data_IF_415698795772
#
_entry.id   IF_415698795772
#
_cell.length_a   1.000
_cell.length_b   1.000
_cell.length_c   1.000
_cell.angle_alpha   90.00
_cell.angle_beta   90.00
_cell.angle_gamma   90.00
#
_symmetry.space_group_name_H-M   'P 1'
#
loop_
_entity.id
_entity.type
_entity.pdbx_description
1 polymer ?
#
# COMPACT_ATOMS: atom_id res chain seq x y z
N UNK A 1 86.49 45.03 10.54
CA UNK A 1 86.19 43.44 10.57
C UNK A 1 85.60 43.25 12.29
N UNK A 2 83.94 43.21 12.74
CA UNK A 2 83.55 42.68 14.15
C UNK A 2 82.35 42.08 13.18
N UNK A 3 83.01 40.88 13.89
CA UNK A 3 81.98 39.32 13.67
C UNK A 3 81.06 39.57 14.97
N UNK A 4 79.73 39.68 14.36
CA UNK A 4 78.48 39.50 15.69
C UNK A 4 78.09 38.02 16.34
N UNK A 5 77.62 38.09 17.23
CA UNK A 5 77.69 36.79 17.86
C UNK A 5 76.16 36.01 17.50
N UNK A 6 76.49 34.91 17.36
CA UNK A 6 75.76 33.83 17.03
C UNK A 6 73.66 33.84 17.60
N UNK A 7 73.10 33.98 16.65
CA UNK A 7 71.09 33.76 17.40
C UNK A 7 70.99 32.66 17.82
N UNK A 8 72.07 31.49 18.10
CA UNK A 8 71.22 30.23 18.72
C UNK A 8 70.93 30.19 19.99
N UNK A 9 71.60 31.27 20.55
CA UNK A 9 71.17 31.33 22.62
C UNK A 9 69.63 32.06 22.57
N UNK A 10 69.30 33.01 21.47
CA UNK A 10 67.72 33.59 21.74
C UNK A 10 66.71 32.24 21.33
N UNK A 11 66.98 31.03 20.74
CA UNK A 11 65.93 30.37 20.61
C UNK A 11 65.95 29.32 21.63
N UNK A 12 67.25 28.99 22.41
CA UNK A 12 66.65 28.26 23.72
C UNK A 12 65.93 28.66 24.84
N UNK A 13 65.52 30.02 25.03
CA UNK A 13 64.57 30.51 26.08
C UNK A 13 63.18 30.53 25.51
N UNK A 14 63.13 31.09 24.41
CA UNK A 14 62.21 30.88 24.04
C UNK A 14 61.17 29.59 24.10
N UNK A 15 62.02 28.86 23.97
CA UNK A 15 61.72 27.01 23.74
C UNK A 15 61.54 26.94 25.05
N UNK A 16 62.04 26.64 26.56
CA UNK A 16 61.76 26.23 27.47
C UNK A 16 60.66 27.50 28.45
N UNK A 17 60.47 28.67 28.09
CA UNK A 17 59.11 29.55 27.92
C UNK A 17 58.10 28.96 27.86
N UNK A 18 58.14 28.62 26.34
CA UNK A 18 56.36 27.92 25.77
C UNK A 18 56.36 26.53 26.39
N UNK A 19 57.47 25.48 26.61
CA UNK A 19 57.26 24.36 27.30
C UNK A 19 57.06 24.60 29.10
N UNK A 20 56.76 25.55 29.85
CA UNK A 20 56.84 25.99 30.94
C UNK A 20 55.33 26.48 30.90
N UNK A 21 54.76 27.22 30.08
CA UNK A 21 53.28 27.76 29.92
C UNK A 21 52.49 26.75 29.58
N UNK A 22 52.73 25.93 28.37
CA UNK A 22 52.21 24.87 27.85
C UNK A 22 51.77 23.13 29.25
N UNK A 23 52.78 23.39 29.34
CA UNK A 23 53.02 22.53 31.05
C UNK A 23 51.93 22.90 32.29
N UNK A 24 51.94 24.48 32.56
CA UNK A 24 51.07 25.12 33.41
C UNK A 24 49.38 25.21 33.25
N UNK A 25 48.96 25.45 31.71
CA UNK A 25 48.03 25.21 30.93
C UNK A 25 47.29 23.98 31.23
N UNK A 26 48.06 22.79 30.80
CA UNK A 26 47.96 21.44 31.08
C UNK A 26 47.61 20.76 32.74
N UNK A 27 47.96 21.42 33.32
CA UNK A 27 48.46 21.03 34.87
C UNK A 27 46.83 22.40 35.52
N UNK A 28 46.89 23.24 34.96
CA UNK A 28 45.54 23.95 35.32
C UNK A 28 44.16 23.35 34.81
N UNK A 29 44.48 22.96 33.70
CA UNK A 29 43.16 22.33 32.73
C UNK A 29 42.63 21.17 33.66
N UNK A 30 43.34 20.24 34.20
CA UNK A 30 43.27 19.09 34.74
C UNK A 30 42.99 19.51 36.07
N UNK A 31 42.69 20.30 36.47
CA UNK A 31 42.73 20.66 38.20
C UNK A 31 40.81 21.63 38.03
N UNK A 32 40.45 21.50 37.32
CA UNK A 32 38.87 22.53 37.03
C UNK A 32 37.77 21.58 36.39
N UNK A 33 37.93 20.71 35.21
CA UNK A 33 37.20 19.74 34.87
C UNK A 33 36.58 18.74 35.99
N UNK A 34 35.50 18.70 36.58
CA UNK A 34 34.70 17.49 37.61
C UNK A 34 34.86 16.80 36.29
N UNK A 35 35.01 15.31 36.47
CA UNK A 35 34.78 14.46 34.99
C UNK A 35 33.19 14.25 35.48
N UNK A 36 32.62 15.05 34.20
CA UNK A 36 31.31 14.57 34.04
C UNK A 36 31.33 13.26 33.33
N UNK A 37 31.22 12.34 33.97
CA UNK A 37 30.86 10.81 33.72
C UNK A 37 29.29 11.51 33.10
N UNK A 38 29.32 11.97 32.08
CA UNK A 38 28.02 11.73 31.26
C UNK A 38 27.91 10.49 31.19
N UNK A 39 26.74 9.80 31.51
CA UNK A 39 26.42 8.39 31.08
C UNK A 39 26.83 8.38 29.23
N UNK A 40 27.92 7.52 28.95
CA UNK A 40 28.12 7.25 27.80
C UNK A 40 26.61 7.03 26.98
N UNK A 41 26.24 7.18 25.92
CA UNK A 41 25.04 7.40 25.48
C UNK A 41 25.05 5.85 24.97
N UNK A 42 23.64 5.25 25.72
CA UNK A 42 23.56 3.53 25.63
C UNK A 42 23.34 3.38 24.54
N UNK A 43 24.75 2.24 23.73
CA UNK A 43 24.59 2.06 22.41
C UNK A 43 23.39 1.35 22.40
N UNK A 44 22.40 2.17 21.99
CA UNK A 44 21.28 1.14 21.37
C UNK A 44 21.61 0.38 20.37
N UNK A 45 20.50 -0.59 20.23
CA UNK A 45 20.63 -2.30 19.47
C UNK A 45 20.22 -1.71 18.26
N UNK A 46 18.72 -1.06 18.29
CA UNK A 46 18.34 -0.66 16.98
C UNK A 46 18.17 1.06 16.84
N UNK A 47 18.27 0.98 16.14
CA UNK A 47 17.66 2.52 15.21
C UNK A 47 16.50 2.87 14.76
N UNK A 48 15.33 3.16 15.01
CA UNK A 48 13.98 3.49 14.23
C UNK A 48 14.42 5.03 13.39
N UNK A 49 14.25 4.90 11.92
CA UNK A 49 13.59 6.19 11.42
C UNK A 49 12.65 6.15 10.82
N UNK A 50 11.29 7.27 11.31
CA UNK A 50 10.40 7.77 11.28
C UNK A 50 9.97 8.95 9.45
N UNK A 51 9.07 8.71 9.24
CA UNK A 51 8.33 9.52 8.26
C UNK A 51 7.26 9.88 8.55
N UNK A 52 6.14 11.14 8.38
CA UNK A 52 4.79 10.99 7.82
C UNK A 52 4.77 11.64 6.64
N UNK A 53 3.55 10.89 6.10
CA UNK A 53 3.09 11.27 4.60
C UNK A 53 1.54 12.08 5.11
N UNK A 54 0.91 12.24 6.01
CA UNK A 54 -0.67 12.54 5.91
C UNK A 54 -0.26 14.13 6.96
N UNK A 55 -1.16 14.88 6.66
CA UNK A 55 -1.83 15.70 7.45
C UNK A 55 -1.50 15.77 8.66
N UNK A 56 -1.95 16.99 9.43
CA UNK A 56 -2.26 16.59 11.03
C UNK A 56 -3.63 16.21 11.54
N UNK A 57 -4.92 16.62 10.16
CA UNK A 57 -5.81 16.05 10.60
C UNK A 57 -6.48 15.43 9.13
N UNK A 58 -6.51 13.58 9.09
CA UNK A 58 -6.65 12.73 8.15
C UNK A 58 -7.52 11.81 8.75
N UNK A 59 -8.34 11.46 7.56
CA UNK A 59 -9.51 10.20 7.69
C UNK A 59 -8.18 8.66 8.16
N UNK A 60 -7.25 8.43 7.38
CA UNK A 60 -6.18 7.92 7.84
C UNK A 60 -4.82 8.00 8.27
N UNK A 61 -4.13 7.71 9.02
CA UNK A 61 -2.83 8.36 8.99
C UNK A 61 -1.88 6.79 8.56
N UNK A 62 -0.37 7.52 7.44
CA UNK A 62 0.18 6.72 7.40
C UNK A 62 1.91 7.09 7.94
N UNK A 63 1.97 6.25 8.90
CA UNK A 63 3.17 6.52 9.49
C UNK A 63 4.20 5.27 8.85
N UNK A 64 5.61 5.82 8.42
CA UNK A 64 6.68 5.10 7.61
C UNK A 64 7.79 4.59 8.58
N UNK A 65 8.06 3.34 8.56
CA UNK A 65 9.33 3.50 9.26
C UNK A 65 10.58 2.59 8.95
N UNK A 66 11.85 2.63 9.36
CA UNK A 66 12.67 2.20 9.21
C UNK A 66 13.05 1.40 10.27
N UNK A 67 13.49 0.04 10.22
CA UNK A 67 14.37 -0.16 11.35
C UNK A 67 15.91 -0.49 11.31
N UNK A 68 16.64 -0.34 11.44
CA UNK A 68 18.02 -0.21 11.24
C UNK A 68 18.44 -1.41 12.88
N UNK A 69 19.39 -2.48 12.61
CA UNK A 69 20.28 -2.56 13.33
C UNK A 69 21.72 -2.21 13.32
N UNK A 70 21.53 -1.54 14.91
CA UNK A 70 23.10 -0.92 14.80
C UNK A 70 23.62 -2.00 16.28
N UNK A 71 23.27 -2.89 16.20
CA UNK A 71 24.51 -3.76 17.23
C UNK A 71 25.62 -4.91 16.02
N UNK A 72 26.30 -5.57 17.17
CA UNK A 72 27.05 -6.18 15.87
C UNK A 72 26.70 -7.75 16.19
N UNK A 73 24.98 -7.84 16.92
CA UNK A 73 24.94 -9.37 16.18
C UNK A 73 23.87 -9.05 15.49
N UNK A 74 23.66 -10.45 14.60
CA UNK A 74 21.91 -10.13 14.06
C UNK A 74 21.13 -10.37 15.01
N UNK A 75 19.50 -10.01 14.56
CA UNK A 75 18.57 -9.69 15.03
C UNK A 75 17.60 -10.42 14.52
N UNK A 76 16.99 -11.22 14.21
CA UNK A 76 15.51 -11.52 13.91
C UNK A 76 14.44 -11.00 14.00
N UNK A 77 13.58 -10.20 12.91
CA UNK A 77 12.91 -9.39 13.05
C UNK A 77 11.68 -9.88 13.90
N UNK A 78 11.33 -11.11 14.08
CA UNK A 78 10.07 -11.31 14.72
C UNK A 78 10.22 -11.40 16.35
N UNK A 79 11.29 -11.06 17.07
CA UNK A 79 11.88 -10.68 18.27
C UNK A 79 12.33 -9.28 18.12
N UNK A 80 11.82 -8.62 17.42
CA UNK A 80 11.38 -6.66 16.90
C UNK A 80 10.25 -6.31 17.27
N UNK A 81 9.65 -5.34 18.29
CA UNK A 81 8.21 -4.83 17.87
C UNK A 81 8.27 -3.25 17.81
N UNK A 82 7.39 -2.63 17.15
CA UNK A 82 7.71 -0.73 17.21
C UNK A 82 6.21 -0.43 18.20
N UNK A 83 6.56 0.31 18.62
CA UNK A 83 5.33 0.76 19.48
C UNK A 83 5.33 2.68 18.96
N UNK A 84 4.40 3.16 17.73
CA UNK A 84 4.04 4.24 17.38
C UNK A 84 2.71 5.24 18.56
N UNK A 85 3.10 5.81 19.52
CA UNK A 85 2.13 6.31 20.27
C UNK A 85 1.18 7.39 19.87
N UNK A 86 -0.09 7.62 20.23
CA UNK A 86 -0.94 8.88 19.94
C UNK A 86 -1.76 8.71 21.14
N UNK A 87 -3.03 9.98 21.00
CA UNK A 87 -3.69 9.79 21.44
C UNK A 87 -5.24 9.51 20.60
N UNK A 88 -5.99 8.94 21.34
CA UNK A 88 -7.01 8.43 20.60
C UNK A 88 -8.38 9.17 20.33
N UNK A 89 -8.56 9.55 19.43
CA UNK A 89 -10.11 10.53 19.15
C UNK A 89 -11.32 9.83 19.33
N UNK A 90 -11.52 8.30 19.37
CA UNK A 90 -12.74 7.71 19.78
C UNK A 90 -12.67 6.18 20.20
N UNK A 91 -13.34 5.19 19.98
CA UNK A 91 -13.20 4.18 20.48
C UNK A 91 -12.79 3.30 18.71
N UNK A 92 -12.13 2.16 19.09
CA UNK A 92 -12.13 1.31 17.71
C UNK A 92 -11.18 1.78 16.69
N UNK A 93 -10.04 1.14 16.26
CA UNK A 93 -8.90 1.35 15.36
C UNK A 93 -8.74 0.24 14.46
N UNK A 94 -8.49 0.35 13.12
CA UNK A 94 -7.96 -0.74 12.08
C UNK A 94 -6.38 -0.74 11.89
N UNK A 95 -5.88 -1.70 11.85
CA UNK A 95 -4.55 -1.61 10.79
C UNK A 95 -4.37 -1.64 9.34
N UNK A 96 -3.71 -1.70 8.97
CA UNK A 96 -3.59 -1.87 7.57
C UNK A 96 -1.46 -1.31 6.80
N UNK A 97 -0.99 -2.65 6.41
CA UNK A 97 0.54 -2.73 6.04
C UNK A 97 0.15 -2.80 4.58
N UNK A 98 0.38 -0.96 3.90
CA UNK A 98 0.30 -0.89 2.93
C UNK A 98 1.83 -1.88 2.06
N UNK A 99 2.65 -1.46 2.13
CA UNK A 99 3.77 -2.18 1.68
C UNK A 99 5.46 -2.10 3.01
N UNK A 100 5.81 -3.22 2.50
CA UNK A 100 6.74 -3.71 3.94
C UNK A 100 7.14 -4.53 2.38
N UNK A 101 9.31 -4.94 2.80
CA UNK A 101 9.96 -5.49 1.80
C UNK A 101 10.13 -6.56 2.19
N UNK A 102 9.73 -7.09 3.23
CA UNK A 102 9.36 -8.34 3.79
C UNK A 102 8.35 -9.14 3.32
N UNK A 103 7.48 -8.42 2.93
CA UNK A 103 6.03 -8.74 2.08
C UNK A 103 4.81 -8.30 3.60
N UNK A 104 3.96 -7.78 3.45
CA UNK A 104 2.81 -7.44 4.45
C UNK A 104 2.45 -8.39 5.15
N UNK A 105 2.37 -9.71 4.68
CA UNK A 105 1.79 -10.72 5.60
C UNK A 105 2.70 -11.49 6.56
N UNK A 106 3.91 -10.12 6.63
CA UNK A 106 4.89 -10.75 7.84
C UNK A 106 4.90 -9.43 8.68
N UNK A 107 4.05 -8.41 8.28
CA UNK A 107 3.72 -7.80 9.31
C UNK A 107 2.49 -7.49 10.20
N UNK A 108 2.53 -7.29 11.05
CA UNK A 108 1.07 -7.26 12.11
C UNK A 108 1.25 -6.51 12.62
N UNK A 109 0.09 -5.68 12.88
CA UNK A 109 -0.24 -4.34 13.53
C UNK A 109 -1.62 -4.33 14.09
N UNK A 110 -1.73 -3.42 15.51
CA UNK A 110 -2.71 -3.64 16.70
C UNK A 110 -2.83 -2.41 17.38
N UNK A 111 -3.47 -2.10 17.51
CA UNK A 111 -3.94 -0.41 18.50
C UNK A 111 -4.15 -1.21 19.87
N UNK A 112 -3.55 -0.63 20.81
CA UNK A 112 -3.49 -1.15 22.35
C UNK A 112 -3.71 -0.08 22.78
N UNK A 113 -4.33 0.31 24.22
CA UNK A 113 -4.82 0.96 25.14
C UNK A 113 -3.69 1.07 26.24
N UNK A 114 -2.99 2.07 26.61
CA UNK A 114 -2.41 2.32 27.73
C UNK A 114 -3.44 2.23 28.87
N UNK A 115 -2.39 1.46 29.83
CA UNK A 115 -3.76 1.30 31.32
C UNK A 115 -3.35 2.53 32.26
N UNK A 116 -2.56 3.84 31.91
CA UNK A 116 -2.66 5.32 32.22
C UNK A 116 -2.22 5.73 31.20
N UNK A 117 -2.77 6.79 31.03
CA UNK A 117 -2.44 8.07 29.85
C UNK A 117 -1.41 8.73 30.20
N UNK A 118 -0.72 8.58 29.09
CA UNK A 118 0.70 9.36 29.39
C UNK A 118 0.57 10.76 28.54
N UNK A 119 1.30 11.29 28.83
CA UNK A 119 1.46 13.07 27.47
C UNK A 119 1.50 12.27 26.48
N UNK A 120 0.30 12.90 25.53
CA UNK A 120 0.45 12.95 24.55
C UNK A 120 -0.16 11.48 23.90
N UNK A 121 -0.33 10.45 24.85
CA UNK A 121 -0.44 9.19 24.39
C UNK A 121 -1.34 8.44 25.39
N UNK A 122 -2.33 7.80 25.23
CA UNK A 122 -3.03 6.93 25.76
C UNK A 122 -3.46 5.85 25.08
N UNK A 123 -2.79 5.65 23.63
CA UNK A 123 -3.01 4.37 22.78
C UNK A 123 -1.56 4.57 22.10
N UNK A 124 -1.01 2.88 21.79
CA UNK A 124 -0.05 2.55 20.52
C UNK A 124 -0.49 2.36 19.40
N UNK A 125 0.13 2.28 18.86
CA UNK A 125 0.21 0.90 17.39
C UNK A 125 1.29 0.17 17.83
N UNK A 126 0.86 -0.81 18.27
CA UNK A 126 1.84 -1.69 18.04
C UNK A 126 1.96 -2.62 16.69
N UNK A 127 3.23 -2.98 16.35
CA UNK A 127 3.66 -3.43 15.31
C UNK A 127 4.81 -4.56 15.37
N UNK A 128 4.79 -5.61 14.79
CA UNK A 128 5.30 -6.82 15.21
C UNK A 128 5.91 -7.28 13.85
N UNK A 129 6.25 -8.81 13.79
CA UNK A 129 6.67 -9.64 12.90
C UNK A 129 7.01 -10.52 12.73
N UNK A 130 6.59 -11.83 11.75
CA UNK A 130 6.39 -13.06 11.94
C UNK A 130 7.66 -13.46 11.48
N UNK A 131 8.18 -14.77 11.74
CA UNK A 131 9.13 -15.46 11.66
C UNK A 131 9.79 -15.15 10.23
N UNK A 132 8.92 -15.69 9.33
CA UNK A 132 9.43 -15.28 7.86
C UNK A 132 9.68 -13.84 7.24
N UNK A 133 9.54 -12.80 8.24
CA UNK A 133 10.24 -11.53 8.09
C UNK A 133 11.38 -11.56 7.77
N UNK A 134 12.35 -12.73 8.37
CA UNK A 134 13.75 -12.69 8.35
C UNK A 134 14.52 -12.22 9.23
N UNK A 135 15.87 -11.57 8.97
CA UNK A 135 16.50 -10.62 10.06
C UNK A 135 17.67 -10.11 9.44
N UNK A 136 17.83 -9.15 10.13
CA UNK A 136 19.00 -8.05 9.79
C UNK A 136 19.85 -8.27 10.27
N UNK A 137 21.11 -8.27 9.93
CA UNK A 137 22.49 -8.40 10.15
C UNK A 137 22.95 -6.86 10.69
N UNK A 138 24.59 -7.00 11.59
CA UNK A 138 24.64 -5.37 11.83
C UNK A 138 24.78 -4.44 10.80
N UNK A 139 24.07 -3.38 11.05
CA UNK A 139 24.39 -2.71 9.64
C UNK A 139 23.24 -2.50 8.83
N UNK A 140 22.49 -3.59 9.29
CA UNK A 140 21.02 -3.60 7.53
C UNK A 140 19.84 -3.01 8.23
N UNK A 141 19.30 -2.35 7.23
CA UNK A 141 17.91 -1.56 7.17
C UNK A 141 16.87 -2.52 6.72
N UNK A 142 15.72 -2.71 7.31
CA UNK A 142 14.29 -3.56 7.03
C UNK A 142 14.17 -2.54 5.80
N UNK A 143 14.25 -1.58 5.26
CA UNK A 143 14.18 -0.41 4.42
C UNK A 143 12.29 0.09 4.68
N UNK A 144 11.86 1.08 3.66
CA UNK A 144 10.45 1.49 4.25
C UNK A 144 9.31 1.05 4.60
N UNK A 145 8.82 0.85 6.00
CA UNK A 145 7.60 0.06 5.98
C UNK A 145 6.70 0.97 5.94
N UNK A 146 5.55 0.79 5.12
CA UNK A 146 4.42 1.68 4.73
C UNK A 146 3.26 1.41 5.74
N UNK A 147 3.25 1.58 6.31
CA UNK A 147 1.76 1.62 7.46
C UNK A 147 0.71 2.76 7.56
N UNK A 148 -0.30 1.95 7.77
CA UNK A 148 -1.96 2.83 7.79
C UNK A 148 -2.53 2.49 9.28
N UNK A 149 -3.08 3.35 9.91
CA UNK A 149 -4.35 3.23 11.00
C UNK A 149 -5.22 4.36 10.83
N UNK A 150 -6.36 3.97 11.36
CA UNK A 150 -7.51 4.70 10.64
C UNK A 150 -8.59 4.10 12.07
N UNK A 151 -9.90 5.29 12.47
CA UNK A 151 -10.33 5.10 13.13
C UNK A 151 -12.11 3.86 12.64
N UNK A 152 -12.55 3.25 13.22
CA UNK A 152 -13.37 2.23 12.67
C UNK A 152 -14.61 3.27 12.81
N UNK A 153 -15.05 4.23 13.40
CA UNK A 153 -16.48 5.39 13.30
C UNK A 153 -16.14 6.21 12.49
N UNK A 154 -15.32 5.87 11.58
CA UNK A 154 -15.69 6.72 10.03
C UNK A 154 -14.76 8.22 10.06
N UNK A 155 -14.65 8.57 11.62
CA UNK A 155 -14.04 9.91 11.63
C UNK A 155 -12.66 10.04 11.30
N UNK A 156 -12.34 11.34 11.26
CA UNK A 156 -11.01 11.21 11.26
C UNK A 156 -10.43 11.49 12.16
N UNK A 157 -8.72 11.14 12.12
CA UNK A 157 -7.40 10.99 13.12
C UNK A 157 -7.14 12.55 13.45
N UNK A 158 -6.86 13.19 14.71
CA UNK A 158 -6.62 14.45 14.88
C UNK A 158 -4.85 13.96 15.72
N UNK A 159 -3.85 14.07 14.45
CA UNK A 159 -2.55 14.02 14.62
C UNK A 159 -1.99 14.94 15.59
N UNK A 160 -2.31 15.60 15.86
CA UNK A 160 -1.32 17.57 15.97
C UNK A 160 -1.10 16.76 18.21
N UNK A 161 -1.68 16.22 18.68
CA UNK A 161 -1.90 15.62 20.16
C UNK A 161 -1.06 14.14 20.30
N UNK A 162 -0.31 13.54 19.42
CA UNK A 162 0.09 12.51 19.24
C UNK A 162 1.95 12.79 19.67
N UNK A 163 2.03 11.73 20.75
CA UNK A 163 3.53 11.70 21.32
C UNK A 163 5.07 11.42 19.70
N UNK A 164 4.49 10.39 18.83
CA UNK A 164 5.07 9.93 17.83
C UNK A 164 4.64 10.71 16.56
N UNK A 165 3.86 11.70 16.49
CA UNK A 165 3.15 12.17 14.98
C UNK A 165 4.27 13.23 15.20
N UNK A 166 4.81 14.04 14.03
CA UNK A 166 5.51 15.15 13.59
C UNK A 166 5.36 15.51 11.46
N UNK A 167 4.65 16.49 11.57
CA UNK A 167 4.13 16.78 10.29
C UNK A 167 5.34 17.04 9.86
N UNK A 168 6.40 17.88 10.23
CA UNK A 168 7.83 18.20 9.82
C UNK A 168 8.80 16.97 9.11
N UNK A 169 8.04 16.04 9.78
CA UNK A 169 9.44 14.83 9.13
C UNK A 169 8.63 14.36 7.79
N UNK A 170 8.56 14.53 7.19
CA UNK A 170 8.60 14.38 5.34
C UNK A 170 9.96 13.39 4.71
N UNK A 171 10.76 13.23 5.59
CA UNK A 171 11.60 11.77 4.95
C UNK A 171 12.32 11.44 5.85
N UNK A 172 12.29 10.43 5.76
CA UNK A 172 13.48 9.35 6.70
C UNK A 172 14.32 10.22 7.65
N UNK A 173 14.03 9.90 9.71
CA UNK A 173 15.12 10.59 10.08
C UNK A 173 14.88 9.85 11.36
N UNK A 174 15.45 9.32 12.25
CA UNK A 174 16.07 8.68 13.57
C UNK A 174 14.77 9.99 14.39
N UNK A 175 13.75 8.79 15.04
CA UNK A 175 12.96 9.03 15.66
C UNK A 175 12.61 9.02 16.78
N UNK A 176 13.01 9.15 18.14
CA UNK A 176 13.17 8.76 19.57
C UNK A 176 11.91 8.53 19.93
N UNK A 177 10.74 9.50 19.57
CA UNK A 177 8.97 9.37 19.79
C UNK A 177 8.40 8.11 19.43
N UNK A 178 8.97 7.10 18.55
CA UNK A 178 8.91 6.03 18.09
C UNK A 178 10.24 4.79 18.86
N UNK A 179 9.37 4.20 19.90
CA UNK A 179 9.76 2.98 20.53
C UNK A 179 10.36 1.86 19.57
N UNK A 180 11.40 1.00 19.97
CA UNK A 180 11.56 -0.25 19.43
C UNK A 180 12.22 -1.22 20.57
N UNK A 181 11.35 -2.43 20.96
CA UNK A 181 11.80 -3.53 21.55
C UNK A 181 12.45 -4.72 20.72
N UNK A 182 13.54 -5.24 21.81
CA UNK A 182 13.40 -6.51 21.20
C UNK A 182 13.83 -7.78 22.51
N UNK A 183 12.86 -8.81 21.92
CA UNK A 183 12.40 -9.58 23.23
C UNK A 183 11.78 -8.75 24.38
N UNK A 184 11.05 -8.19 24.08
CA UNK A 184 10.23 -6.96 25.01
C UNK A 184 11.23 -6.25 26.18
N UNK A 185 12.56 -6.06 25.29
CA UNK A 185 12.82 -4.86 25.94
C UNK A 185 13.10 -3.32 25.49
N UNK A 186 13.53 -2.79 25.85
CA UNK A 186 12.95 -1.18 25.59
C UNK A 186 14.72 -1.16 24.75
N UNK A 187 14.87 -0.92 23.33
CA UNK A 187 16.34 -1.17 22.25
C UNK A 187 16.37 -0.04 21.81
N UNK A 188 15.21 1.01 21.64
CA UNK A 188 15.45 2.33 20.84
C UNK A 188 13.94 3.08 21.12
N UNK A 189 14.58 4.45 21.45
CA UNK A 189 13.46 5.35 21.85
C UNK A 189 13.14 5.66 23.24
N UNK A 190 12.49 6.82 23.54
CA UNK A 190 12.21 7.12 24.94
C UNK A 190 10.27 6.98 24.75
N UNK A 191 9.93 6.19 25.62
CA UNK A 191 8.10 5.83 25.99
C UNK A 191 7.81 7.47 26.51
N UNK A 192 6.48 7.99 26.20
CA UNK A 192 5.97 8.59 27.01
C UNK A 192 6.31 9.04 28.52
N UNK A 193 6.01 10.17 28.69
CA UNK A 193 6.03 10.08 30.60
C UNK A 193 4.98 9.64 30.68
N UNK A 194 5.07 9.45 32.37
CA UNK A 194 4.27 8.54 32.59
C UNK A 194 3.26 7.47 32.37
N UNK A 195 4.11 6.47 31.11
CA UNK A 195 3.82 5.48 31.35
C UNK A 195 4.24 4.54 32.18
N UNK A 196 3.27 3.40 32.77
CA UNK A 196 3.65 2.51 33.85
C UNK A 196 3.47 1.19 32.75
N UNK A 197 4.62 0.47 33.45
CA UNK A 197 5.10 -1.23 32.62
C UNK A 197 3.84 -1.71 32.88
N UNK A 198 2.64 -2.42 31.73
CA UNK A 198 1.83 -2.97 32.22
C UNK A 198 1.60 -4.38 30.93
N UNK A 199 1.67 -5.54 31.58
CA UNK A 199 1.47 -6.61 30.22
C UNK A 199 0.32 -6.77 29.51
N UNK A 200 -0.14 -6.46 28.19
CA UNK A 200 -1.45 -6.64 27.55
C UNK A 200 -1.15 -7.91 27.19
N UNK A 201 -2.60 -8.97 27.39
CA UNK A 201 -3.23 -9.58 26.56
C UNK A 201 -4.06 -9.72 25.45
N UNK A 202 -4.82 -10.97 24.62
CA UNK A 202 -5.49 -10.33 23.58
C UNK A 202 -7.00 -11.08 23.60
N UNK A 203 -8.07 -10.80 23.21
CA UNK A 203 -9.40 -11.41 23.18
C UNK A 203 -9.73 -11.06 21.74
N UNK A 204 -11.05 -12.07 21.40
CA UNK A 204 -10.95 -12.79 20.60
C UNK A 204 -12.93 -12.44 19.68
N UNK A 205 -13.02 -12.31 18.72
CA UNK A 205 -14.01 -12.35 17.70
C UNK A 205 -15.81 -12.51 18.03
N UNK A 206 -16.92 -12.80 17.23
CA UNK A 206 -17.37 -13.17 16.34
C UNK A 206 -18.21 -13.03 15.18
N UNK A 207 -18.73 -13.72 13.76
CA UNK A 207 -18.94 -13.74 13.08
C UNK A 207 -20.61 -13.61 13.10
N UNK A 208 -21.38 -13.20 12.33
CA UNK A 208 -22.44 -13.64 12.10
C UNK A 208 -23.06 -13.63 10.63
N UNK A 209 -24.11 -14.80 9.80
CA UNK A 209 -24.88 -14.70 8.88
C UNK A 209 -25.36 -13.89 7.99
N UNK A 210 -25.81 -14.68 6.68
CA UNK A 210 -26.45 -13.83 5.26
C UNK A 210 -27.51 -14.44 4.95
N UNK A 211 -28.54 -14.39 4.07
CA UNK A 211 -29.80 -14.66 3.57
C UNK A 211 -29.98 -13.96 2.16
N UNK A 212 -30.27 -15.02 1.36
CA UNK A 212 -30.22 -15.50 -0.06
C UNK A 212 -31.01 -14.70 -1.08
N UNK A 213 -30.73 -14.66 -2.21
CA UNK A 213 -31.55 -14.73 -3.50
C UNK A 213 -30.82 -14.26 -5.04
N UNK A 214 -31.85 -14.51 -5.91
CA UNK A 214 -30.82 -14.63 -7.10
C UNK A 214 -30.55 -13.43 -7.57
N UNK A 215 -29.31 -13.68 -8.21
CA UNK A 215 -28.08 -12.74 -8.37
C UNK A 215 -26.82 -12.95 -9.01
N UNK A 216 -27.09 -13.92 -10.19
CA UNK A 216 -25.55 -14.38 -10.75
C UNK A 216 -25.66 -13.50 -12.32
N UNK A 217 -24.58 -13.08 -12.70
CA UNK A 217 -24.10 -12.28 -13.70
C UNK A 217 -22.65 -13.18 -14.49
N UNK A 218 -22.78 -13.36 -15.49
CA UNK A 218 -21.27 -14.43 -16.16
C UNK A 218 -21.38 -14.03 -17.43
N UNK A 219 -20.25 -13.42 -17.98
CA UNK A 219 -19.90 -13.18 -19.56
C UNK A 219 -18.41 -13.33 -19.88
N UNK A 220 -18.37 -14.29 -20.88
CA UNK A 220 -17.23 -14.93 -21.68
C UNK A 220 -16.81 -13.75 -22.44
N UNK A 221 -17.24 -13.08 -22.66
CA UNK A 221 -17.10 -12.26 -23.67
C UNK A 221 -16.98 -12.28 -25.09
N UNK A 222 -17.65 -13.38 -25.62
CA UNK A 222 -17.42 -13.55 -27.07
C UNK A 222 -18.77 -12.97 -27.95
N UNK A 223 -17.88 -12.21 -28.62
CA UNK A 223 -19.11 -10.92 -29.45
C UNK A 223 -18.16 -10.70 -30.74
N UNK A 224 -19.09 -10.55 -31.47
CA UNK A 224 -18.32 -10.34 -33.05
C UNK A 224 -17.59 -8.59 -32.64
N UNK A 225 -17.42 -8.51 -32.11
CA UNK A 225 -16.60 -6.91 -32.35
C UNK A 225 -17.53 -5.50 -31.23
N UNK A 226 -16.75 -4.59 -31.10
CA UNK A 226 -17.24 -3.50 -30.12
C UNK A 226 -18.69 -3.00 -30.55
N UNK A 227 -19.20 -3.15 -31.73
CA UNK A 227 -20.57 -2.44 -32.22
C UNK A 227 -21.81 -3.88 -31.99
N UNK A 228 -21.23 -5.01 -31.77
CA UNK A 228 -22.46 -6.05 -31.30
C UNK A 228 -23.37 -5.50 -30.36
N UNK A 229 -24.36 -5.96 -31.00
CA UNK A 229 -25.51 -5.52 -29.96
C UNK A 229 -25.95 -6.06 -28.84
N UNK A 230 -25.42 -7.36 -28.69
CA UNK A 230 -25.15 -8.38 -27.69
C UNK A 230 -24.56 -7.89 -26.60
N UNK A 231 -23.64 -6.81 -26.90
CA UNK A 231 -22.59 -6.15 -25.70
C UNK A 231 -23.36 -5.25 -24.84
N UNK A 232 -24.35 -4.56 -25.50
CA UNK A 232 -25.39 -3.46 -24.89
C UNK A 232 -26.04 -4.48 -24.13
N UNK A 233 -27.00 -5.16 -24.98
CA UNK A 233 -27.97 -6.01 -24.31
C UNK A 233 -27.92 -6.54 -23.19
N UNK A 234 -26.25 -6.89 -22.96
CA UNK A 234 -25.63 -7.67 -21.72
C UNK A 234 -25.13 -6.83 -20.69
N UNK A 235 -25.80 -5.79 -20.85
CA UNK A 235 -25.19 -4.59 -19.59
C UNK A 235 -23.97 -3.95 -20.37
N UNK A 236 -23.21 -4.36 -21.50
CA UNK A 236 -22.34 -3.30 -21.31
C UNK A 236 -21.79 -2.04 -21.74
N UNK A 237 -20.76 -1.22 -21.48
CA UNK A 237 -20.82 -0.03 -22.04
C UNK A 237 -19.39 0.22 -22.69
N UNK A 238 -19.01 0.51 -23.27
CA UNK A 238 -17.99 1.52 -24.25
C UNK A 238 -17.83 2.62 -23.74
N UNK A 239 -16.89 3.11 -22.96
CA UNK A 239 -16.36 4.31 -22.45
C UNK A 239 -16.11 5.28 -23.10
N UNK A 240 -16.35 6.58 -23.84
CA UNK A 240 -16.18 7.45 -24.49
C UNK A 240 -16.03 8.94 -23.69
N UNK A 241 -16.74 8.62 -22.63
CA UNK A 241 -17.06 9.89 -21.83
C UNK A 241 -15.09 11.00 -21.38
N UNK A 242 -15.41 12.32 -21.26
CA UNK A 242 -14.12 12.49 -20.92
C UNK A 242 -13.68 12.78 -19.49
N UNK A 243 -13.15 12.81 -19.25
CA UNK A 243 -12.06 13.23 -17.71
C UNK A 243 -10.58 11.82 -17.67
N UNK A 244 -10.72 11.86 -15.93
CA UNK A 244 -9.50 10.86 -15.61
C UNK A 244 -10.57 9.40 -15.00
N UNK A 245 -9.54 8.56 -14.71
CA UNK A 245 -7.88 9.14 -14.59
C UNK A 245 -6.82 8.63 -15.37
N UNK A 246 -5.62 9.37 -15.28
CA UNK A 246 -4.59 8.71 -16.18
C UNK A 246 -4.80 9.88 -17.41
N UNK A 247 -4.49 9.94 -18.55
CA UNK A 247 -4.09 11.11 -19.32
C UNK A 247 -5.56 11.81 -19.63
N UNK A 248 -6.05 13.00 -18.88
CA UNK A 248 -7.50 13.25 -19.43
C UNK A 248 -7.92 13.33 -20.82
N UNK A 249 -9.08 12.76 -20.75
CA UNK A 249 -9.47 13.07 -21.80
C UNK A 249 -9.41 12.54 -22.99
N UNK A 250 -9.12 11.34 -22.71
CA UNK A 250 -8.26 10.66 -23.81
C UNK A 250 -8.81 8.84 -23.95
N UNK A 251 -10.12 8.47 -23.32
CA UNK A 251 -10.69 7.44 -23.32
C UNK A 251 -11.49 7.15 -24.88
N UNK A 252 -11.74 6.33 -25.40
CA UNK A 252 -12.28 6.32 -26.41
C UNK A 252 -12.56 4.49 -27.05
N UNK A 253 -13.54 4.43 -27.65
CA UNK A 253 -14.14 2.73 -28.22
C UNK A 253 -12.96 1.85 -29.15
N UNK A 254 -11.70 2.98 -29.49
CA UNK A 254 -11.12 2.55 -30.45
C UNK A 254 -9.93 1.39 -29.56
N UNK A 255 -9.58 0.97 -28.81
CA UNK A 255 -9.24 0.31 -27.60
C UNK A 255 -9.70 -0.81 -27.73
N UNK A 256 -11.25 -1.43 -27.64
CA UNK A 256 -11.86 -2.53 -27.39
C UNK A 256 -12.20 -3.26 -28.25
N UNK A 257 -11.98 -4.78 -28.49
CA UNK A 257 -11.98 -5.56 -29.62
C UNK A 257 -11.80 -6.97 -28.70
N UNK A 258 -12.85 -8.07 -29.48
CA UNK A 258 -12.88 -9.33 -28.94
C UNK A 258 -12.19 -10.32 -30.11
N UNK A 259 -10.44 -10.28 -30.19
CA UNK A 259 -9.80 -11.34 -30.76
C UNK A 259 -9.79 -12.50 -30.29
N UNK A 260 -9.49 -13.64 -30.96
CA UNK A 260 -9.56 -15.10 -30.84
C UNK A 260 -8.55 -14.85 -29.92
N UNK A 261 -7.84 -15.75 -28.91
CA UNK A 261 -7.14 -15.45 -27.62
C UNK A 261 -6.96 -17.01 -27.25
N UNK A 262 -5.42 -17.61 -27.65
CA UNK A 262 -5.28 -18.42 -27.37
C UNK A 262 -4.99 -18.61 -26.01
N UNK A 263 -5.65 -19.91 -24.64
CA UNK A 263 -5.86 -20.04 -24.36
C UNK A 263 -6.73 -19.50 -22.69
N UNK A 264 -7.58 -18.82 -23.40
CA UNK A 264 -8.78 -18.25 -22.95
C UNK A 264 -9.99 -19.39 -22.98
N UNK A 265 -11.26 -19.37 -21.87
CA UNK A 265 -12.24 -20.24 -22.27
C UNK A 265 -13.02 -19.71 -23.28
N UNK A 266 -13.57 -20.33 -24.16
CA UNK A 266 -14.51 -20.27 -25.19
C UNK A 266 -13.29 -19.68 -26.57
N UNK A 267 -12.00 -19.47 -26.66
CA UNK A 267 -10.90 -19.28 -27.03
C UNK A 267 -11.31 -17.87 -27.65
N UNK A 268 -12.04 -17.11 -27.33
CA UNK A 268 -11.73 -15.32 -27.41
C UNK A 268 -11.84 -14.54 -26.19
N UNK A 269 -11.50 -13.55 -26.12
CA UNK A 269 -11.64 -12.58 -25.49
C UNK A 269 -11.67 -11.36 -25.44
N UNK A 270 -12.39 -10.33 -24.29
CA UNK A 270 -12.46 -9.18 -24.43
C UNK A 270 -10.50 -8.45 -24.43
N UNK A 271 -10.41 -7.77 -25.56
CA UNK A 271 -9.28 -7.10 -25.41
C UNK A 271 -9.56 -5.50 -25.17
N UNK A 272 -8.53 -4.61 -23.89
CA UNK A 272 -7.92 -3.23 -23.57
C UNK A 272 -7.15 -2.76 -24.32
N UNK A 273 -7.15 -1.98 -25.11
CA UNK A 273 -5.67 -1.33 -25.69
C UNK A 273 -5.72 0.01 -25.37
N UNK A 274 -4.22 0.42 -25.19
CA UNK A 274 -3.85 1.71 -24.84
C UNK A 274 -2.89 1.73 -25.70
N UNK A 275 -3.27 3.21 -26.51
CA UNK A 275 -2.12 3.43 -27.26
C UNK A 275 -1.77 4.75 -27.18
N UNK A 276 -0.41 5.05 -27.39
CA UNK A 276 0.29 6.39 -27.79
C UNK A 276 1.38 6.33 -28.68
N UNK A 277 1.77 8.19 -28.34
CA UNK A 277 3.00 8.25 -29.35
C UNK A 277 3.78 9.30 -28.26
N UNK A 278 3.07 9.52 -27.19
CA UNK A 278 4.07 10.12 -26.41
C UNK A 278 3.34 11.63 -26.22
N UNK A 279 2.22 11.91 -26.95
CA UNK A 279 1.35 12.83 -26.90
C UNK A 279 0.15 13.15 -26.60
N UNK A 280 -0.05 13.62 -25.69
CA UNK A 280 -2.16 13.93 -25.20
C UNK A 280 -2.60 13.88 -26.38
N UNK A 281 -2.64 14.07 -27.47
CA UNK A 281 -3.33 13.86 -29.06
C UNK A 281 -3.15 12.81 -29.41
N UNK A 282 -1.72 11.99 -28.95
CA UNK A 282 -1.89 10.72 -29.77
C UNK A 282 -2.10 9.39 -29.13
N UNK A 283 -2.03 9.74 -27.54
CA UNK A 283 -2.83 8.95 -26.44
C UNK A 283 -3.92 8.58 -26.60
N UNK A 284 -4.35 7.02 -26.47
CA UNK A 284 -5.56 6.62 -26.30
C UNK A 284 -6.00 5.56 -24.93
N UNK A 285 -7.44 5.27 -24.57
CA UNK A 285 -6.90 4.71 -23.08
C UNK A 285 -8.15 3.99 -23.58
N UNK A 286 -8.81 2.70 -22.76
CA UNK A 286 -9.76 1.74 -23.29
C UNK A 286 -9.97 1.40 -21.78
N UNK A 287 -11.63 1.81 -21.79
CA UNK A 287 -12.72 1.08 -20.45
C UNK A 287 -13.81 0.85 -21.51
N UNK A 288 -14.01 -0.98 -20.67
CA UNK A 288 -15.44 -1.26 -20.58
C UNK A 288 -16.41 -1.30 -19.19
N UNK A 289 -17.73 -0.59 -18.94
CA UNK A 289 -18.42 -0.53 -17.93
C UNK A 289 -19.49 -1.80 -17.69
N UNK A 290 -19.98 -1.88 -16.63
CA UNK A 290 -21.54 -2.52 -16.67
C UNK A 290 -22.63 -0.83 -16.70
N UNK A 291 -23.70 -1.11 -17.44
CA UNK A 291 -24.69 -0.10 -17.41
C UNK A 291 -24.92 0.29 -15.67
N UNK A 292 -25.42 -0.90 -15.63
CA UNK A 292 -25.96 -1.42 -14.17
C UNK A 292 -25.02 -0.91 -13.20
N UNK A 293 -25.48 -0.22 -11.92
CA UNK A 293 -25.34 -0.16 -11.07
C UNK A 293 -25.69 -0.53 -9.69
N UNK A 294 -25.82 -2.11 -9.62
CA UNK A 294 -26.44 -2.96 -8.85
C UNK A 294 -25.78 -4.02 -7.92
N UNK A 295 -24.48 -3.75 -8.31
CA UNK A 295 -23.72 -5.01 -7.57
C UNK A 295 -23.02 -4.56 -6.14
N UNK A 296 -23.17 -5.09 -5.36
CA UNK A 296 -22.82 -4.59 -4.13
C UNK A 296 -22.42 -5.88 -3.00
N UNK A 297 -22.60 -6.50 -2.74
CA UNK A 297 -22.11 -7.86 -1.96
C UNK A 297 -21.87 -8.97 -2.95
N UNK A 298 -21.12 -10.28 -2.34
CA UNK A 298 -21.31 -11.48 -3.37
C UNK A 298 -19.55 -11.44 -3.39
N UNK A 299 -19.59 -12.16 -4.46
CA UNK A 299 -18.20 -12.34 -5.21
C UNK A 299 -18.21 -11.77 -6.36
N UNK A 300 -17.38 -10.89 -6.91
CA UNK A 300 -16.41 -10.35 -8.39
C UNK A 300 -15.65 -11.21 -9.00
N UNK A 301 -15.30 -11.80 -9.71
CA UNK A 301 -14.53 -12.27 -10.32
C UNK A 301 -14.54 -11.95 -11.73
N UNK A 302 -12.83 -12.14 -12.56
CA UNK A 302 -12.50 -12.10 -13.54
C UNK A 302 -11.33 -12.93 -13.94
N UNK A 303 -10.67 -13.61 -15.12
CA UNK A 303 -9.56 -14.17 -15.78
C UNK A 303 -9.07 -13.24 -16.25
N UNK A 304 -8.18 -12.56 -16.33
CA UNK A 304 -7.70 -11.52 -16.83
C UNK A 304 -6.13 -11.75 -17.30
N UNK A 305 -5.36 -11.44 -18.24
CA UNK A 305 -4.20 -11.60 -18.91
C UNK A 305 -3.44 -10.23 -19.01
N UNK A 306 -2.22 -9.77 -17.62
CA UNK A 306 -1.60 -9.33 -17.54
C UNK A 306 -0.50 -9.18 -18.51
N UNK A 307 -0.20 -7.72 -18.59
CA UNK A 307 1.05 -7.94 -20.04
C UNK A 307 2.01 -6.46 -18.99
N UNK A 308 3.23 -7.34 -18.96
CA UNK A 308 4.95 -6.96 -18.25
C UNK A 308 5.55 -6.21 -19.20
N UNK A 309 4.96 -6.06 -20.67
CA UNK A 309 5.62 -5.63 -21.59
C UNK A 309 4.55 -5.03 -22.83
N UNK A 310 4.53 -3.76 -23.38
CA UNK A 310 4.01 -3.48 -24.66
C UNK A 310 3.69 -4.21 -25.44
N UNK A 311 2.62 -4.18 -26.43
CA UNK A 311 2.44 -5.04 -27.52
C UNK A 311 3.04 -4.80 -28.78
N UNK A 312 3.21 -3.19 -28.80
CA UNK A 312 4.53 -2.46 -29.38
C UNK A 312 5.52 -1.63 -28.99
N UNK A 313 6.77 -1.27 -29.05
CA UNK A 313 7.38 -0.37 -28.98
C UNK A 313 7.96 -0.89 -27.64
N UNK A 314 8.58 0.34 -27.21
CA UNK A 314 9.92 0.37 -25.98
C UNK A 314 8.84 0.13 -24.66
N UNK A 315 9.09 -0.60 -23.82
CA UNK A 315 8.97 -0.57 -22.22
C UNK A 315 9.12 0.36 -21.42
N UNK A 316 8.10 1.21 -20.75
CA UNK A 316 8.69 1.51 -19.52
C UNK A 316 7.83 2.57 -19.44
N UNK A 317 6.67 2.81 -20.01
CA UNK A 317 5.32 3.57 -19.50
C UNK A 317 4.86 3.30 -18.11
N UNK A 318 4.19 4.11 -17.25
CA UNK A 318 3.67 3.79 -16.06
C UNK A 318 1.81 3.24 -16.72
N UNK A 319 1.84 2.16 -17.14
CA UNK A 319 0.71 1.99 -17.60
C UNK A 319 -0.28 0.91 -16.54
N UNK A 320 -1.55 1.27 -16.52
CA UNK A 320 -2.22 0.89 -15.10
C UNK A 320 -3.36 -0.37 -15.89
N UNK A 321 -3.65 -1.59 -15.70
CA UNK A 321 -4.31 -2.34 -15.78
C UNK A 321 -5.09 -3.00 -15.11
N UNK A 322 -6.13 -2.51 -15.07
CA UNK A 322 -7.29 -2.32 -13.97
C UNK A 322 -8.79 -3.40 -14.12
N UNK A 323 -9.09 -4.02 -13.00
CA UNK A 323 -10.29 -4.37 -13.00
C UNK A 323 -10.81 -3.98 -11.69
N UNK A 324 -11.89 -3.05 -11.64
CA UNK A 324 -12.61 -2.32 -10.38
C UNK A 324 -13.88 -2.20 -10.43
N UNK A 325 -14.64 -1.84 -9.24
CA UNK A 325 -16.44 -1.58 -8.71
C UNK A 325 -16.14 -0.53 -8.43
N UNK A 326 -17.46 0.84 -8.59
CA UNK A 326 -17.23 1.91 -8.31
C UNK A 326 -18.88 2.70 -8.32
N UNK A 327 -19.00 3.25 -7.01
CA UNK A 327 -20.41 3.96 -7.18
C UNK A 327 -19.90 5.32 -7.16
N UNK A 328 -19.93 6.15 -8.30
CA UNK A 328 -19.74 7.49 -8.33
C UNK A 328 -20.50 8.56 -8.35
N UNK A 329 -21.97 8.17 -8.28
CA UNK A 329 -22.79 8.83 -8.10
C UNK A 329 -23.83 9.29 -7.58
N UNK A 330 -23.47 8.73 -6.43
CA UNK A 330 -24.47 9.13 -5.06
C UNK A 330 -23.18 8.97 -4.06
N UNK A 331 -24.03 9.32 -2.91
CA UNK A 331 -23.25 10.25 -1.70
C UNK A 331 -22.81 9.32 -0.76
N UNK A 332 -22.80 8.33 -1.53
CA UNK A 332 -22.04 6.75 -0.58
C UNK A 332 -20.64 6.09 -0.77
N UNK A 333 -19.65 6.96 -1.59
CA UNK A 333 -18.98 6.41 -2.12
C UNK A 333 -18.23 5.09 -2.05
N UNK A 334 -18.55 4.41 -2.77
CA UNK A 334 -17.38 3.03 -2.22
C UNK A 334 -16.76 2.75 -4.01
N UNK A 335 -15.94 2.01 -3.66
CA UNK A 335 -14.70 1.98 -4.46
C UNK A 335 -13.88 0.03 -3.79
N UNK A 336 -13.83 -0.68 -5.56
CA UNK A 336 -12.63 -1.77 -4.91
C UNK A 336 -12.46 -2.00 -6.09
N UNK A 337 -10.91 -1.79 -6.15
CA UNK A 337 -9.30 -2.05 -6.84
C UNK A 337 -8.96 -3.00 -6.90
N UNK A 338 -8.52 -3.71 -8.30
CA UNK A 338 -7.43 -4.39 -8.32
C UNK A 338 -6.40 -3.67 -9.05
N UNK A 339 -5.19 -3.04 -9.42
CA UNK A 339 -4.78 -2.21 -10.55
C UNK A 339 -2.78 -3.10 -10.66
N UNK A 340 -2.77 -3.26 -11.68
CA UNK A 340 -1.51 -3.52 -11.99
C UNK A 340 -0.91 -2.72 -12.56
N UNK A 341 0.45 -2.75 -12.54
CA UNK A 341 1.12 -1.66 -13.08
C UNK A 341 2.48 -2.03 -12.90
N UNK A 342 2.94 -2.59 -14.26
CA UNK A 342 4.42 -3.51 -14.50
C UNK A 342 5.75 -2.48 -14.39
N UNK A 343 5.36 -1.21 -14.70
CA UNK A 343 6.58 -0.24 -14.47
C UNK A 343 6.57 0.18 -13.30
N UNK A 344 5.48 0.65 -12.66
CA UNK A 344 5.13 1.28 -11.30
C UNK A 344 4.37 2.24 -11.94
N UNK A 345 4.21 3.57 -10.73
CA UNK A 345 3.51 4.63 -11.19
C UNK A 345 3.25 4.97 -9.75
N UNK A 346 2.38 6.73 -9.68
CA UNK A 346 2.82 7.64 -8.93
C UNK A 346 3.61 7.78 -7.79
N UNK A 347 5.08 7.64 -8.73
CA UNK A 347 6.42 7.81 -7.94
C UNK A 347 6.48 6.30 -7.23
N UNK A 348 5.93 5.14 -7.61
CA UNK A 348 6.64 3.70 -6.77
C UNK A 348 7.38 3.42 -8.07
N UNK A 349 7.94 2.36 -7.98
CA UNK A 349 8.82 1.42 -8.82
C UNK A 349 8.01 0.05 -8.94
N UNK A 350 7.81 -0.35 -10.15
CA UNK A 350 6.97 -1.96 -10.60
C UNK A 350 8.24 -2.79 -10.40
N UNK A 351 7.29 -4.39 -10.73
CA UNK A 351 6.04 -4.11 -11.08
C UNK A 351 5.03 -4.13 -9.68
N UNK A 352 4.08 -3.61 -9.36
CA UNK A 352 2.83 -3.82 -8.93
C UNK A 352 1.44 -3.87 -8.55
N UNK A 353 1.19 -4.46 -8.17
CA UNK A 353 -0.44 -4.97 -8.11
C UNK A 353 -1.18 -4.28 -6.56
N UNK A 354 -1.75 -3.03 -6.76
CA UNK A 354 -2.54 -2.45 -5.50
C UNK A 354 -3.85 -3.20 -5.58
N UNK A 355 -4.22 -3.58 -4.45
CA UNK A 355 -5.66 -3.68 -4.36
C UNK A 355 -6.16 -3.09 -3.12
N UNK A 356 -7.49 -1.99 -3.21
CA UNK A 356 -8.13 -0.73 -2.56
C UNK A 356 -9.35 -1.50 -2.63
N UNK A 357 -9.72 -0.44 -1.65
CA UNK A 357 -10.92 -0.19 -1.06
C UNK A 357 -11.35 1.24 -0.35
N UNK A 358 -11.85 1.35 -0.90
CA UNK A 358 -12.43 3.57 -0.78
C UNK A 358 -13.66 3.45 -0.18
N UNK A 359 -13.15 4.48 0.98
CA UNK A 359 -14.35 5.11 1.94
C UNK A 359 -14.76 6.46 1.10
N UNK A 360 -13.99 6.98 0.47
CA UNK A 360 -13.67 8.86 -0.11
C UNK A 360 -13.03 9.28 -1.19
N UNK A 361 -12.81 9.15 -2.42
CA UNK A 361 -11.67 9.74 -3.43
C UNK A 361 -11.32 10.84 -3.36
N UNK A 362 -12.20 11.74 -2.76
CA UNK A 362 -12.23 13.21 -2.05
C UNK A 362 -11.07 13.37 -1.58
N UNK A 363 -11.35 12.33 -0.44
CA UNK A 363 -10.42 12.96 1.24
C UNK A 363 -9.01 11.78 1.17
N UNK A 364 -8.92 10.86 -0.10
CA UNK A 364 -7.96 10.23 -0.15
C UNK A 364 -8.01 8.81 0.77
N UNK A 365 -9.61 8.60 1.50
CA UNK A 365 -9.79 7.51 2.43
C UNK A 365 -10.18 6.69 2.01
N UNK A 366 -8.91 5.94 2.10
CA UNK A 366 -8.94 4.37 1.78
C UNK A 366 -8.07 3.24 2.06
N UNK A 367 -8.17 1.87 2.15
CA UNK A 367 -7.31 0.84 2.54
C UNK A 367 -6.59 0.18 1.41
N UNK A 368 -5.13 0.01 1.27
CA UNK A 368 -4.56 -0.23 0.15
C UNK A 368 -3.47 -1.25 0.54
N UNK A 369 -3.48 -2.64 0.17
CA UNK A 369 -2.26 -3.35 -0.13
C UNK A 369 -1.60 -3.61 -1.48
N UNK A 370 -0.41 -2.90 -1.21
CA UNK A 370 0.76 -2.76 -2.63
C UNK A 370 1.56 -4.29 -2.36
N UNK A 371 1.52 -4.97 -3.87
CA UNK A 371 2.47 -6.57 -3.60
C UNK A 371 3.20 -6.05 -5.17
N UNK A 372 4.43 -6.37 -4.51
CA UNK A 372 5.39 -6.12 -5.65
C UNK A 372 6.01 -7.68 -6.42
N UNK A 373 4.89 -7.65 -7.17
CA UNK A 373 4.86 -9.16 -8.31
C UNK A 373 4.70 -8.90 -9.74
N UNK A 374 5.49 -9.55 -10.52
CA UNK A 374 5.31 -9.83 -12.01
C UNK A 374 3.61 -10.73 -12.43
N UNK A 375 3.02 -10.03 -13.02
CA UNK A 375 1.72 -10.78 -13.60
C UNK A 375 1.83 -10.97 -14.83
N UNK A 376 2.60 -11.37 -15.79
CA UNK A 376 2.56 -11.52 -17.27
C UNK A 376 1.71 -13.05 -17.43
N UNK A 377 0.56 -12.92 -18.05
CA UNK A 377 -0.17 -13.64 -18.17
C UNK A 377 -1.45 -14.09 -18.03
N UNK A 378 -2.00 -15.08 -17.49
CA UNK A 378 -3.49 -15.22 -17.19
C UNK A 378 -3.92 -15.53 -15.83
N UNK A 379 -4.42 -14.57 -15.09
CA UNK A 379 -4.68 -15.04 -13.48
C UNK A 379 -6.49 -14.55 -13.93
N UNK A 380 -6.55 -15.58 -12.22
CA UNK A 380 -7.95 -15.29 -11.92
C UNK A 380 -8.01 -14.38 -10.61
N UNK A 381 -7.94 -13.07 -10.61
CA UNK A 381 -8.97 -12.39 -9.78
C UNK A 381 -10.24 -12.45 -8.97
N UNK A 382 -10.04 -12.64 -7.61
CA UNK A 382 -11.70 -12.76 -6.81
C UNK A 382 -11.44 -11.77 -5.91
N UNK A 383 -12.97 -10.82 -6.05
CA UNK A 383 -12.96 -10.06 -4.90
C UNK A 383 -14.15 -10.60 -4.35
N UNK A 384 -14.06 -10.79 -3.01
CA UNK A 384 -15.53 -11.34 -2.15
C UNK A 384 -15.67 -9.82 -1.24
N UNK A 385 -17.24 -9.58 -1.34
CA UNK A 385 -17.70 -8.63 -0.53
C UNK A 385 -18.58 -9.31 0.45
N UNK A 386 -18.56 -9.60 1.48
CA UNK A 386 -19.52 -10.81 2.62
C UNK A 386 -19.12 -10.43 4.28
N UNK A 387 -20.17 -10.23 5.03
CA UNK A 387 -19.97 -10.05 6.75
C UNK A 387 -19.49 -8.98 6.87
N UNK A 388 -19.41 -7.99 6.13
CA UNK A 388 -18.66 -7.05 6.45
C UNK A 388 -17.30 -6.52 5.96
N UNK A 389 -16.64 -7.73 5.37
CA UNK A 389 -14.92 -7.69 4.61
C UNK A 389 -15.00 -7.66 3.23
N UNK A 390 -14.08 -6.88 2.54
CA UNK A 390 -14.10 -7.49 1.67
C UNK A 390 -12.38 -7.83 1.54
N UNK A 391 -12.65 -9.09 0.76
CA UNK A 391 -11.14 -9.80 0.47
C UNK A 391 -10.61 -9.94 -1.02
N UNK A 392 -9.40 -9.61 -1.16
CA UNK A 392 -8.77 -9.73 -2.09
C UNK A 392 -8.11 -11.02 -2.62
N UNK A 393 -8.30 -11.77 -3.50
CA UNK A 393 -6.92 -12.91 -3.79
C UNK A 393 -6.69 -13.22 -5.54
N UNK A 394 -5.83 -13.14 -6.01
CA UNK A 394 -5.21 -13.68 -6.70
C UNK A 394 -4.73 -15.69 -7.20
N UNK A 395 -5.38 -16.18 -8.12
CA UNK A 395 -5.04 -17.37 -8.22
C UNK A 395 -5.30 -18.64 -7.71
N UNK A 396 -6.52 -17.59 -6.09
CA UNK A 396 -6.58 -18.49 -4.90
C UNK A 396 -5.58 -18.09 -3.51
N UNK A 397 -4.60 -17.53 -3.88
CA UNK A 397 -3.97 -16.59 -2.63
C UNK A 397 -4.66 -15.39 -2.24
N UNK A 398 -4.93 -15.55 -1.19
CA UNK A 398 -5.36 -14.08 -0.14
C UNK A 398 -4.58 -13.08 -0.12
N UNK A 399 -4.31 -12.08 -0.85
CA UNK A 399 -3.60 -10.85 -1.21
C UNK A 399 -3.99 -9.67 0.22
N UNK A 400 -5.44 -9.34 0.40
CA UNK A 400 -6.01 -8.52 1.15
C UNK A 400 -6.94 -8.48 1.90
N UNK A 401 -7.40 -8.10 2.60
CA UNK A 401 -8.35 -7.88 3.58
C UNK A 401 -8.90 -6.76 3.96
N UNK A 402 -10.07 -5.89 3.77
CA UNK A 402 -10.37 -4.70 4.22
C UNK A 402 -12.11 -4.89 4.79
N UNK A 403 -12.50 -3.63 5.63
CA UNK A 403 -13.56 -4.26 6.35
C UNK A 403 -13.98 -2.52 6.75
N UNK A 404 -15.12 -2.49 7.79
CA UNK A 404 -15.92 -1.50 8.57
C UNK A 404 -16.57 -0.52 7.24
N UNK A 405 -15.60 0.51 7.82
CA UNK A 405 -16.10 1.76 6.97
C UNK A 405 -15.55 1.69 5.43
N UNK A 406 -14.65 0.67 4.62
CA UNK A 406 -14.41 0.20 3.40
C UNK A 406 -15.13 -0.68 2.89
N UNK A 407 -16.06 -1.37 3.58
CA UNK A 407 -17.07 -2.25 2.96
C UNK A 407 -18.16 -1.46 2.06
N UNK A 408 -18.46 -1.78 0.91
CA UNK A 408 -19.49 -1.33 0.18
C UNK A 408 -20.34 -1.31 0.69
N UNK A 409 -20.92 0.72 0.22
CA UNK A 409 -22.10 0.90 1.23
C UNK A 409 -23.35 1.20 0.22
N UNK A 410 -23.14 0.92 -1.28
CA UNK A 410 -24.00 1.20 -2.16
C UNK A 410 -23.93 0.02 -3.43
N UNK A 411 -24.94 0.37 -4.10
CA UNK A 411 -24.72 -0.13 -6.09
C UNK A 411 -23.32 -0.02 -6.28
N UNK A 412 -22.51 -0.90 -7.04
CA UNK A 412 -21.68 -0.04 -7.75
C UNK A 412 -21.68 -0.70 -9.18
N UNK A 413 -21.27 -0.05 -10.27
CA UNK A 413 -20.92 -0.88 -11.52
C UNK A 413 -19.63 -1.39 -11.24
N UNK A 414 -19.39 -1.95 -12.11
CA UNK A 414 -17.71 -3.00 -12.81
C UNK A 414 -17.37 -2.47 -13.91
N UNK A 415 -16.12 -2.52 -13.83
CA UNK A 415 -14.96 -1.72 -15.01
C UNK A 415 -14.05 -2.75 -15.12
N UNK A 416 -13.27 -2.71 -16.33
CA UNK A 416 -12.26 -2.91 -16.96
C UNK A 416 -11.36 -2.17 -17.38
N UNK A 417 -10.38 -1.30 -17.43
CA UNK A 417 -9.52 -0.48 -18.02
C UNK A 417 -8.79 -0.43 -18.04
N UNK A 418 -7.44 0.12 -19.13
CA UNK A 418 -6.18 0.10 -19.62
C UNK A 418 -5.99 1.37 -19.56
N UNK A 419 -5.16 2.42 -18.83
CA UNK A 419 -4.58 3.28 -19.35
C UNK A 419 -3.30 3.84 -18.50
N UNK A 420 -2.43 5.09 -18.94
CA UNK A 420 -1.65 5.53 -18.56
C UNK A 420 -1.61 6.68 -17.34
N UNK A 421 -1.15 6.29 -16.54
CA UNK A 421 -0.98 6.72 -15.09
C UNK A 421 -0.78 8.71 -15.14
N UNK A 422 0.10 8.49 -16.24
CA UNK A 422 1.14 10.31 -16.36
C UNK A 422 0.79 9.83 -17.84
N UNK A 423 1.95 10.99 -18.20
CA UNK A 423 2.15 11.26 -19.74
C UNK A 423 3.49 10.11 -20.59
N UNK A 424 2.76 9.15 -21.54
CA UNK A 424 3.63 8.38 -21.73
C UNK A 424 5.07 8.81 -22.34
N UNK A 425 5.84 7.72 -22.11
CA UNK A 425 7.27 8.36 -23.28
C UNK A 425 7.28 8.64 -24.82
N UNK A 426 8.22 9.18 -24.86
CA UNK A 426 7.98 9.62 -26.63
C UNK A 426 8.16 8.35 -27.40
N UNK A 427 7.31 8.28 -28.62
CA UNK A 427 7.12 7.31 -29.89
C UNK A 427 6.12 6.35 -29.28
N UNK A 428 6.05 5.88 -30.72
CA UNK A 428 4.72 5.23 -30.74
C UNK A 428 4.45 3.81 -29.93
N UNK A 429 3.78 3.42 -29.31
CA UNK A 429 3.31 2.11 -28.40
C UNK A 429 1.85 1.14 -28.47
N UNK A 430 1.50 0.28 -27.83
CA UNK A 430 0.46 0.10 -27.29
C UNK A 430 0.53 -0.86 -26.13
N UNK A 431 -0.55 -1.38 -25.26
CA UNK A 431 -0.83 -2.37 -24.67
C UNK A 431 -1.72 -2.82 -24.86
N UNK A 432 -1.78 -3.64 -23.78
CA UNK A 432 -2.98 -4.94 -24.00
C UNK A 432 -3.25 -5.69 -22.44
N UNK A 433 -4.46 -5.15 -21.79
CA UNK A 433 -4.87 -6.09 -21.01
C UNK A 433 -6.11 -6.77 -21.90
N UNK A 434 -5.94 -8.19 -21.18
CA UNK A 434 -7.11 -9.11 -21.79
C UNK A 434 -8.22 -9.61 -20.84
N UNK A 435 -9.53 -9.52 -21.15
CA UNK A 435 -10.46 -10.01 -20.33
C UNK A 435 -11.16 -11.47 -20.64
N UNK A 436 -10.89 -12.74 -20.45
CA UNK A 436 -11.45 -13.90 -20.50
C UNK A 436 -13.07 -14.11 -20.45
N UNK A 437 -13.10 -14.06 -18.77
CA UNK A 437 -14.46 -14.29 -18.51
C UNK A 437 -14.85 -13.02 -17.36
N UNK A 438 -15.92 -12.54 -16.52
CA UNK A 438 -16.70 -11.99 -15.55
C UNK A 438 -17.56 -12.76 -15.22
N UNK A 439 -17.06 -13.13 -14.02
CA UNK A 439 -18.37 -13.35 -13.07
C UNK A 439 -18.70 -12.78 -11.77
N UNK A 440 -20.51 -13.12 -11.44
CA UNK A 440 -20.56 -11.77 -10.68
C UNK A 440 -21.78 -12.85 -9.90
N UNK A 441 -21.67 -13.29 -8.30
CA UNK A 441 -22.59 -13.88 -7.60
C UNK A 441 -23.31 -13.10 -6.10
N UNK A 442 -24.18 -12.50 -6.21
CA UNK A 442 -24.45 -11.44 -4.72
C UNK A 442 -24.52 -12.40 -3.80
N UNK A 443 -24.56 -13.81 -3.72
CA UNK A 443 -25.41 -14.59 -2.65
C UNK A 443 -24.27 -15.23 -2.02
N UNK A 444 -22.95 -15.37 -2.47
CA UNK A 444 -21.99 -15.96 -1.80
C UNK A 444 -20.49 -15.27 -1.55
N UNK A 445 -19.67 -15.86 -0.68
CA UNK A 445 -18.46 -15.54 -0.67
C UNK A 445 -17.68 -16.44 -1.25
N UNK A 446 -17.22 -16.88 -2.66
CA UNK A 446 -16.35 -17.80 -3.39
C UNK A 446 -15.13 -17.96 -2.78
N UNK A 447 -15.09 -18.95 -3.12
CA UNK A 447 -12.98 -19.09 -3.70
C UNK A 447 -13.38 -19.26 -5.53
N UNK A 448 -11.89 -18.87 -5.23
CA UNK A 448 -10.97 -19.19 -6.43
C UNK A 448 -11.81 -20.74 -7.62
N UNK A 449 -11.64 -21.91 -6.67
CA UNK A 449 -11.90 -22.57 -7.73
C UNK A 449 -13.13 -22.69 -7.39
N UNK A 450 -14.03 -22.11 -6.63
CA UNK A 450 -15.34 -22.43 -6.82
C UNK A 450 -15.85 -21.58 -7.71
N UNK A 451 -15.47 -20.05 -8.01
CA UNK A 451 -15.79 -19.88 -9.27
C UNK A 451 -15.41 -20.28 -10.52
N UNK A 452 -14.48 -20.70 -10.46
CA UNK A 452 -13.94 -21.57 -11.98
C UNK A 452 -14.56 -22.55 -12.19
N UNK A 453 -14.88 -23.54 -11.04
CA UNK A 453 -15.80 -24.77 -11.72
C UNK A 453 -17.16 -24.51 -12.02
N UNK A 454 -17.54 -22.94 -11.38
CA UNK A 454 -18.69 -22.75 -11.68
C UNK A 454 -18.76 -22.36 -13.38
N UNK A 455 -17.57 -21.56 -13.44
CA UNK A 455 -17.49 -20.91 -14.75
C UNK A 455 -17.02 -21.78 -16.07
N UNK A 456 -16.53 -23.29 -15.18
CA UNK A 456 -16.56 -24.11 -16.21
C UNK A 456 -16.99 -24.90 -16.49
N UNK A 457 -18.55 -25.04 -15.98
CA UNK A 457 -19.93 -25.43 -15.65
C UNK A 457 -20.46 -24.83 -16.79
N UNK A 458 -20.67 -23.30 -17.00
CA UNK A 458 -21.28 -22.79 -17.82
C UNK A 458 -20.48 -23.04 -19.27
N UNK A 459 -19.45 -22.80 -19.69
CA UNK A 459 -18.62 -23.44 -20.74
C UNK A 459 -18.82 -25.31 -21.22
N UNK A 460 -18.96 -25.22 -20.50
CA UNK A 460 -19.27 -27.24 -20.83
C UNK A 460 -20.96 -27.06 -20.67
N UNK A 461 -21.40 -26.47 -20.92
CA UNK A 461 -23.12 -26.08 -20.79
C UNK A 461 -23.47 -25.52 -22.23
N UNK A 462 -22.38 -24.91 -23.17
CA UNK A 462 -22.38 -23.73 -24.20
C UNK A 462 -23.39 -22.44 -24.06
N UNK A 463 -23.09 -22.33 -22.69
CA UNK A 463 -23.27 -20.95 -22.10
C UNK A 463 -21.86 -20.21 -22.30
N UNK A 464 -22.32 -18.93 -22.87
CA UNK A 464 -21.44 -17.56 -23.10
C UNK A 464 -21.86 -16.82 -22.19
N UNK A 465 -22.94 -16.40 -21.79
CA UNK A 465 -24.09 -15.00 -21.34
C UNK A 465 -24.60 -16.02 -19.95
N UNK A 466 -24.74 -15.51 -18.71
CA UNK A 466 -25.65 -15.62 -18.03
C UNK A 466 -26.11 -14.55 -17.34
N UNK A 467 -27.45 -14.15 -17.11
CA UNK A 467 -27.75 -12.88 -16.16
C UNK A 467 -28.89 -13.23 -15.42
N UNK A 468 -29.13 -13.22 -13.94
CA UNK A 468 -30.44 -14.02 -13.04
C UNK A 468 -30.63 -12.56 -12.45
N UNK A 469 -29.93 -11.62 -12.76
CA UNK A 469 -29.77 -10.58 -12.11
C UNK A 469 -30.98 -9.94 -11.58
N UNK A 470 -31.71 -9.78 -10.60
CA UNK A 470 -32.67 -8.56 -10.50
C UNK A 470 -33.26 -7.05 -11.86
N UNK A 471 -33.72 -7.59 -12.50
CA UNK A 471 -34.21 -6.23 -13.79
C UNK A 471 -34.73 -5.59 -13.20
N UNK A 472 -34.66 -4.29 -12.45
CA UNK A 472 -34.90 -2.62 -11.95
C UNK A 472 -35.75 -2.16 -13.04
#
# INVERSE_FOLDING_TARGET
VGSAPSSARRRLWSTVKLLLVVAVLVAAGTALYPVWKGAQPKQSDLTVRYRSNTPTVTPVAEPWFEVINSSKHAIPLDQVTLHYYFSADGAGYGFNCVEAPMGCSNVQGRVVALSTPADKADHYLEISFTSAAGTLGPGENSKGLRLQFYRTDHKDLNQADDHSFDASDTSFKPSSSVTAYVNGKLAWGDEPSGIASADAQPSASPSPHLAVGPGVMFDDFHYSGPKDPALFDHGWLIRTSSGGPGVRNTWTGKGISFPATPGALGGQALQLQAATDGTKSGTSQAELQTIATTFTTGTYAARIYYSDQPDSGTNGDHINESFYTISSYNSKYSELDTEYMPNGGWGAAGPILDTTSWYSAVNGDRATRRNHEGLSGWHTVVITAADGVVTYSLDGQKLFSSGGKYFPREGMEVNFNTWFVDLPLLGSRTWDMKVNWFYYNANAAMSTAAVENTVNGYANSGADYVDTMAKH
#
